data_IF_906971854017
#
_entry.id   IF_906971854017
#
_cell.length_a   1.000
_cell.length_b   1.000
_cell.length_c   1.000
_cell.angle_alpha   90.00
_cell.angle_beta   90.00
_cell.angle_gamma   90.00
#
_symmetry.space_group_name_H-M   'P 1'
#
loop_
_entity.id
_entity.type
_entity.pdbx_description
1 polymer ?
#
# COMPACT_ATOMS: atom_id res chain seq x y z
N UNK A 1 -22.59 15.29 -55.30
CA UNK A 1 -21.65 13.79 -55.02
C UNK A 1 -20.82 14.15 -54.24
N UNK A 2 -19.73 15.01 -54.63
CA UNK A 2 -18.31 14.78 -53.74
C UNK A 2 -18.55 15.32 -52.66
N UNK A 3 -19.56 15.93 -52.24
CA UNK A 3 -20.09 16.68 -50.64
C UNK A 3 -19.97 15.76 -49.80
N UNK A 4 -21.26 14.93 -50.72
CA UNK A 4 -22.09 13.63 -49.69
C UNK A 4 -20.94 12.67 -49.87
N UNK A 5 -20.20 12.45 -50.51
CA UNK A 5 -18.92 10.95 -50.06
C UNK A 5 -18.17 11.44 -49.03
N UNK A 6 -17.39 12.75 -48.90
CA UNK A 6 -17.04 13.22 -47.48
C UNK A 6 -17.70 13.42 -46.37
N UNK A 7 -18.83 13.45 -46.66
CA UNK A 7 -19.59 13.44 -45.64
C UNK A 7 -19.99 11.87 -44.58
N UNK A 8 -20.10 11.16 -45.85
CA UNK A 8 -20.44 9.32 -45.71
C UNK A 8 -18.72 8.77 -44.51
N UNK A 9 -18.01 9.56 -45.41
CA UNK A 9 -16.80 8.88 -44.94
C UNK A 9 -16.07 9.44 -43.52
N UNK A 10 -16.76 10.82 -43.36
CA UNK A 10 -16.16 11.27 -41.92
C UNK A 10 -16.88 10.59 -40.69
N UNK A 11 -18.68 10.45 -41.35
CA UNK A 11 -19.32 9.29 -40.55
C UNK A 11 -19.06 7.47 -40.22
N UNK A 12 -18.52 7.23 -41.55
CA UNK A 12 -17.62 6.34 -41.18
C UNK A 12 -16.34 5.40 -40.18
N UNK A 13 -15.33 6.89 -40.38
CA UNK A 13 -14.33 7.55 -39.51
C UNK A 13 -14.44 7.78 -37.98
N UNK A 14 -15.81 8.33 -37.57
CA UNK A 14 -16.24 8.30 -36.29
C UNK A 14 -16.94 7.09 -35.77
N UNK A 15 -17.38 6.27 -36.59
CA UNK A 15 -17.72 5.02 -36.07
C UNK A 15 -17.04 3.73 -36.02
N UNK A 16 -16.14 3.66 -36.91
CA UNK A 16 -15.16 3.14 -36.54
C UNK A 16 -14.15 3.18 -35.34
N UNK A 17 -14.41 4.42 -34.50
CA UNK A 17 -13.40 3.92 -32.85
C UNK A 17 -14.59 3.58 -31.97
N UNK A 18 -14.90 2.37 -32.17
CA UNK A 18 -15.12 1.33 -30.72
C UNK A 18 -14.24 1.93 -29.94
N UNK A 19 -14.68 2.82 -29.21
CA UNK A 19 -13.41 3.03 -27.16
C UNK A 19 -14.16 1.78 -26.99
N UNK A 20 -13.43 1.03 -26.49
CA UNK A 20 -13.69 -0.04 -25.78
C UNK A 20 -14.23 0.51 -24.33
N UNK A 21 -15.29 0.11 -24.58
CA UNK A 21 -16.57 0.22 -22.99
C UNK A 21 -15.94 -0.72 -22.28
N UNK A 22 -14.75 -0.70 -21.78
CA UNK A 22 -14.35 -1.42 -20.73
C UNK A 22 -15.02 -1.47 -19.40
N UNK A 23 -14.98 -3.17 -19.54
CA UNK A 23 -16.76 -3.21 -18.27
C UNK A 23 -15.59 -3.14 -17.28
N UNK A 24 -16.18 -1.72 -16.32
CA UNK A 24 -15.50 -0.95 -15.26
C UNK A 24 -16.94 -1.52 -13.95
N UNK A 25 -15.87 -2.66 -13.22
CA UNK A 25 -16.77 -2.86 -12.17
C UNK A 25 -16.71 -2.02 -10.91
N UNK A 26 -17.67 -1.37 -11.17
CA UNK A 26 -17.86 0.09 -9.78
C UNK A 26 -17.69 -0.72 -8.56
N UNK A 27 -16.77 -0.20 -7.82
CA UNK A 27 -16.48 -0.13 -6.30
C UNK A 27 -17.20 0.41 -5.06
N UNK A 28 -17.46 -0.34 -3.81
CA UNK A 28 -17.98 0.59 -3.01
C UNK A 28 -17.41 1.55 -2.57
N UNK A 29 -17.89 2.13 -1.59
CA UNK A 29 -17.17 3.09 -0.84
C UNK A 29 -16.09 2.71 -0.03
N UNK A 30 -16.34 1.58 0.93
CA UNK A 30 -15.35 1.36 1.88
C UNK A 30 -14.30 0.65 0.57
N UNK A 31 -14.17 -0.08 -0.13
CA UNK A 31 -13.57 -1.07 -0.95
C UNK A 31 -12.48 0.37 -1.84
N UNK A 32 -12.88 1.73 -2.03
CA UNK A 32 -12.42 3.23 -2.39
C UNK A 32 -11.29 3.69 -1.30
N UNK A 33 -11.79 3.71 -0.29
CA UNK A 33 -11.37 4.45 0.97
C UNK A 33 -9.83 3.06 0.81
N UNK A 34 -10.56 2.18 1.28
CA UNK A 34 -9.01 1.51 1.08
C UNK A 34 -8.08 1.42 0.07
N UNK A 35 -8.40 1.30 -1.29
CA UNK A 35 -7.62 1.75 -2.36
C UNK A 35 -7.11 2.68 -2.37
N UNK A 36 -7.35 4.00 -1.50
CA UNK A 36 -6.73 5.24 -1.42
C UNK A 36 -5.49 5.03 -0.43
N UNK A 37 -5.75 4.56 0.70
CA UNK A 37 -4.96 4.39 1.28
C UNK A 37 -3.66 3.35 1.07
N UNK A 38 -3.85 2.03 0.22
CA UNK A 38 -2.76 1.90 -0.35
C UNK A 38 -1.85 2.33 -1.52
N UNK A 39 -2.65 3.55 -2.40
CA UNK A 39 -2.15 4.75 -3.02
C UNK A 39 -1.16 5.54 -2.10
N UNK A 40 -1.79 5.90 -1.05
CA UNK A 40 -1.30 6.97 -0.77
C UNK A 40 0.29 6.58 -0.27
N UNK A 41 -0.27 5.08 0.79
CA UNK A 41 1.21 4.91 1.38
C UNK A 41 2.66 4.83 0.53
N UNK A 42 1.74 4.39 -0.55
CA UNK A 42 3.39 3.57 -1.54
C UNK A 42 3.80 5.32 -2.43
N UNK A 43 2.78 6.36 -2.25
CA UNK A 43 2.89 7.49 -2.91
C UNK A 43 4.72 8.04 -2.46
N UNK A 44 5.83 8.45 -3.54
CA UNK A 44 6.67 8.76 -3.76
C UNK A 44 7.60 8.01 -2.48
N UNK A 45 7.79 7.02 -2.63
CA UNK A 45 8.34 5.89 -1.40
C UNK A 45 9.87 6.27 -0.72
N UNK A 46 10.35 7.28 -1.73
CA UNK A 46 12.12 7.39 -1.43
C UNK A 46 11.69 8.72 -0.56
N UNK A 47 10.79 9.36 -0.65
CA UNK A 47 10.70 11.09 -0.40
C UNK A 47 9.60 10.28 1.74
N UNK A 48 9.45 11.32 2.44
CA UNK A 48 8.93 11.18 3.47
C UNK A 48 7.50 11.15 3.18
N UNK A 49 6.44 10.38 4.11
CA UNK A 49 5.27 10.46 3.88
C UNK A 49 4.80 11.60 4.07
N UNK A 50 3.75 12.26 3.29
CA UNK A 50 3.17 13.59 2.94
C UNK A 50 1.93 13.74 3.85
N UNK A 51 1.12 12.17 3.97
CA UNK A 51 -0.20 12.26 4.17
C UNK A 51 -0.63 12.66 6.03
N UNK A 52 -0.79 13.80 6.08
CA UNK A 52 -0.58 14.53 7.76
C UNK A 52 -1.95 12.99 8.18
N UNK A 53 -3.04 12.49 7.37
CA UNK A 53 -3.79 11.87 8.07
C UNK A 53 -2.92 10.54 8.41
N UNK A 54 -2.02 9.75 7.78
CA UNK A 54 -1.32 8.48 7.71
C UNK A 54 -0.39 8.69 9.23
N UNK A 55 0.74 10.27 8.46
CA UNK A 55 2.04 10.47 9.37
C UNK A 55 1.16 10.64 11.02
N UNK A 56 -0.22 10.74 11.45
CA UNK A 56 -0.72 11.00 12.88
C UNK A 56 -1.03 9.58 13.41
N UNK A 57 -1.91 8.75 12.40
CA UNK A 57 -1.51 7.38 12.28
C UNK A 57 -0.80 6.46 12.99
N UNK A 58 0.57 6.48 12.30
CA UNK A 58 1.78 6.09 11.98
C UNK A 58 2.87 6.16 13.24
N UNK A 59 2.31 6.95 14.29
CA UNK A 59 3.34 7.62 15.49
C UNK A 59 3.92 6.78 16.41
N UNK A 60 3.26 5.35 16.75
CA UNK A 60 3.26 4.17 17.23
C UNK A 60 2.79 2.89 16.75
N UNK A 61 3.69 2.27 16.39
CA UNK A 61 3.65 0.46 16.36
C UNK A 61 2.54 -0.20 17.29
N UNK A 62 1.14 -0.42 17.02
CA UNK A 62 0.30 -1.18 18.06
C UNK A 62 1.10 -2.68 18.40
N UNK A 63 1.32 -2.94 19.70
CA UNK A 63 2.38 -3.58 20.27
C UNK A 63 1.13 -4.68 21.11
N UNK A 64 -0.11 -3.91 21.21
CA UNK A 64 -1.19 -4.99 22.30
C UNK A 64 -1.26 -6.04 21.18
N UNK A 65 -1.17 -7.64 22.04
CA UNK A 65 -1.14 -8.88 21.92
C UNK A 65 -2.52 -8.71 21.49
N UNK A 66 -3.31 -8.36 21.98
CA UNK A 66 -5.08 -8.42 21.59
C UNK A 66 -5.44 -8.28 20.67
N UNK A 67 -5.06 -7.42 19.65
CA UNK A 67 -4.82 -7.16 18.68
C UNK A 67 -4.69 -7.80 17.17
N UNK A 68 -3.76 -8.68 17.60
CA UNK A 68 -3.91 -10.24 16.57
C UNK A 68 -4.41 -11.20 16.71
N UNK A 69 -4.70 -11.79 15.73
CA UNK A 69 -5.24 -13.23 15.80
C UNK A 69 -3.58 -14.20 16.19
N UNK A 70 -2.78 -13.81 15.78
CA UNK A 70 -1.29 -14.45 16.28
C UNK A 70 -0.50 -13.24 16.53
N UNK A 71 0.35 -13.77 17.50
CA UNK A 71 1.10 -12.84 17.88
C UNK A 71 2.71 -13.51 18.18
N UNK A 72 3.41 -13.87 17.34
CA UNK A 72 4.91 -14.61 17.01
C UNK A 72 6.00 -14.29 17.87
N UNK A 73 6.96 -14.68 17.57
CA UNK A 73 8.31 -14.60 18.03
C UNK A 73 8.68 -13.68 17.25
N UNK A 74 8.59 -13.61 15.63
CA UNK A 74 9.37 -12.66 15.25
C UNK A 74 8.83 -11.04 14.86
N UNK A 75 7.64 -11.00 15.22
CA UNK A 75 6.90 -9.57 15.79
C UNK A 75 7.51 -9.41 17.06
N UNK A 76 7.86 -10.17 17.99
CA UNK A 76 8.43 -9.85 19.41
C UNK A 76 10.00 -9.23 19.04
N UNK A 77 10.79 -10.03 17.80
CA UNK A 77 12.29 -9.50 17.84
C UNK A 77 11.98 -8.45 16.84
N UNK A 78 11.31 -8.32 16.02
CA UNK A 78 11.28 -6.78 15.34
C UNK A 78 10.90 -6.13 16.17
N UNK A 79 9.80 -5.96 17.36
CA UNK A 79 10.13 -4.93 18.10
C UNK A 79 11.25 -4.26 19.05
N UNK A 80 11.73 -5.98 19.63
CA UNK A 80 12.88 -5.38 20.09
C UNK A 80 13.91 -4.48 19.59
N UNK A 81 14.37 -5.21 18.46
CA UNK A 81 15.26 -4.81 16.99
C UNK A 81 14.59 -3.27 16.94
N UNK A 82 13.88 -2.78 16.72
CA UNK A 82 13.23 -1.27 16.68
C UNK A 82 13.43 -0.66 18.09
N UNK A 83 13.68 -0.73 19.67
CA UNK A 83 13.62 -0.26 20.63
C UNK A 83 15.16 -0.16 21.07
N UNK A 84 15.96 -0.96 20.14
CA UNK A 84 17.55 -1.15 20.35
C UNK A 84 18.35 -0.10 19.17
N UNK A 85 17.44 0.39 18.41
CA UNK A 85 17.63 1.04 17.01
C UNK A 85 18.79 0.29 15.98
N UNK A 86 18.13 -1.44 16.16
CA UNK A 86 18.67 -2.10 15.31
C UNK A 86 17.96 -2.79 14.22
N UNK A 87 17.08 -1.81 13.41
CA UNK A 87 16.42 -2.36 12.01
C UNK A 87 17.61 -1.49 11.14
N UNK A 88 16.87 -2.37 10.11
CA UNK A 88 18.09 -1.53 9.14
C UNK A 88 17.66 0.05 8.42
N UNK A 89 18.54 0.46 8.74
CA UNK A 89 18.59 2.01 8.62
C UNK A 89 17.80 2.02 6.75
N UNK A 90 17.70 3.49 7.09
CA UNK A 90 16.91 4.04 5.43
C UNK A 90 18.25 4.60 5.11
N UNK A 91 17.95 4.07 3.50
CA UNK A 91 18.80 4.23 2.26
C UNK A 91 20.14 3.42 2.68
N UNK A 92 20.08 2.33 3.10
CA UNK A 92 20.83 1.06 2.76
C UNK A 92 19.92 0.18 2.26
N UNK A 93 21.18 -0.73 1.61
CA UNK A 93 20.38 -1.86 0.57
C UNK A 93 19.90 -2.94 1.37
N UNK A 94 18.50 -3.28 1.31
CA UNK A 94 17.73 -4.42 1.52
C UNK A 94 17.61 -5.48 0.67
N UNK A 95 17.74 -6.53 1.52
CA UNK A 95 18.29 -8.02 0.38
C UNK A 95 17.65 -8.81 1.28
N UNK A 96 16.41 -9.69 0.52
CA UNK A 96 16.00 -10.91 1.02
C UNK A 96 16.74 -12.05 1.38
N UNK A 97 17.83 -12.25 0.65
CA UNK A 97 19.01 -13.54 1.62
C UNK A 97 19.76 -13.32 2.31
N UNK A 98 20.11 -11.71 3.04
CA UNK A 98 20.62 -11.30 4.26
C UNK A 98 19.84 -11.87 5.28
N UNK A 99 20.38 -12.87 6.38
CA UNK A 99 19.68 -13.19 7.22
C UNK A 99 19.28 -12.31 8.31
N UNK A 100 19.61 -10.98 8.20
CA UNK A 100 18.82 -10.21 9.40
C UNK A 100 17.65 -9.39 9.03
N UNK A 101 18.00 -8.82 7.28
CA UNK A 101 17.07 -7.85 6.58
C UNK A 101 15.73 -9.08 6.42
N UNK A 102 15.94 -10.17 5.89
CA UNK A 102 14.82 -11.20 5.96
C UNK A 102 13.83 -11.46 7.00
N UNK A 103 14.33 -11.47 8.57
CA UNK A 103 14.13 -11.89 9.55
C UNK A 103 12.74 -10.25 9.89
N UNK A 104 13.75 -9.18 9.53
CA UNK A 104 13.08 -8.01 9.78
C UNK A 104 11.88 -8.02 9.13
N UNK A 105 11.86 -8.23 7.62
CA UNK A 105 10.82 -8.00 7.23
C UNK A 105 9.86 -9.49 7.38
N UNK A 106 10.37 -10.30 7.81
CA UNK A 106 9.18 -11.15 8.61
C UNK A 106 8.06 -10.87 9.48
N UNK A 107 8.94 -10.58 10.45
CA UNK A 107 8.39 -9.87 11.90
C UNK A 107 7.52 -8.86 11.30
N UNK A 108 7.98 -7.86 10.48
CA UNK A 108 7.53 -6.54 9.95
C UNK A 108 5.77 -6.96 8.84
N UNK A 109 6.11 -8.44 8.61
CA UNK A 109 5.19 -8.89 7.67
C UNK A 109 4.02 -9.55 8.00
N UNK A 110 4.47 -10.14 9.54
CA UNK A 110 3.55 -10.64 10.52
C UNK A 110 2.78 -9.43 11.36
N UNK A 111 3.25 -8.40 11.69
CA UNK A 111 2.38 -7.18 12.13
C UNK A 111 1.15 -6.49 11.38
N UNK A 112 1.24 -6.96 9.93
CA UNK A 112 0.66 -6.62 8.57
C UNK A 112 -0.76 -7.79 8.53
N UNK A 113 -0.18 -8.77 8.52
CA UNK A 113 -1.11 -10.07 8.22
C UNK A 113 -1.61 -10.40 9.01
N UNK A 114 -1.19 -10.42 10.82
CA UNK A 114 -2.04 -10.88 11.63
C UNK A 114 -3.06 -9.76 12.22
N UNK A 115 -2.69 -8.71 11.74
CA UNK A 115 -3.96 -7.65 12.47
C UNK A 115 -5.47 -8.15 12.31
N UNK A 116 -6.04 -8.13 13.02
CA UNK A 116 -7.60 -8.20 13.17
C UNK A 116 -8.47 -7.58 12.96
N UNK A 117 -7.64 -6.39 12.62
CA UNK A 117 -8.92 -5.38 11.79
C UNK A 117 -7.91 -4.44 11.04
N UNK A 118 -8.62 -3.40 9.81
CA UNK A 118 -8.10 -2.64 9.19
C UNK A 118 -7.57 -1.47 10.22
N UNK A 119 -8.08 -1.40 11.02
CA UNK A 119 -7.48 -0.03 11.87
C UNK A 119 -5.92 0.00 12.23
N UNK A 120 -6.06 -1.05 12.93
CA UNK A 120 -4.65 -1.87 13.58
C UNK A 120 -3.80 -2.66 12.42
N UNK A 121 -4.05 -2.56 11.33
CA UNK A 121 -3.53 -3.04 9.46
C UNK A 121 -2.88 -1.22 9.60
N UNK A 122 -3.62 -0.38 9.42
CA UNK A 122 -3.29 0.90 8.30
C UNK A 122 -2.85 1.57 9.80
N UNK A 123 -2.54 1.16 11.10
CA UNK A 123 -1.30 1.75 12.10
C UNK A 123 -0.10 1.63 11.56
N UNK A 124 -0.16 0.13 11.41
CA UNK A 124 0.96 -0.55 11.75
C UNK A 124 2.03 -0.26 10.19
N UNK A 125 1.28 -0.33 9.31
CA UNK A 125 1.64 -0.20 7.85
C UNK A 125 2.36 1.34 8.09
N UNK A 126 1.43 2.91 8.52
CA UNK A 126 2.03 3.88 8.76
C UNK A 126 3.01 4.05 9.66
N UNK A 127 3.31 3.29 10.47
CA UNK A 127 4.00 3.15 11.16
C UNK A 127 5.83 2.98 10.50
N UNK A 128 5.39 2.23 9.78
CA UNK A 128 6.55 1.19 8.64
C UNK A 128 7.25 2.19 7.72
N UNK A 129 6.14 3.28 7.59
CA UNK A 129 6.53 4.14 6.13
C UNK A 129 7.14 5.25 7.08
N UNK A 130 7.21 5.45 8.00
CA UNK A 130 7.23 6.58 8.79
C UNK A 130 9.38 6.44 9.64
N UNK A 131 9.14 5.10 10.55
CA UNK A 131 10.16 4.56 10.82
C UNK A 131 11.00 3.82 9.93
#
# INVERSE_FOLDING_TARGET
>A
MKLTLVILALVACVTAFSVPTQKVKIADKNFLEKQKFLFEIVHRIDEPLMFEEWIKMGQKLITDKAQYETFDFYMEKLWESYKLGALLPKGEFFGALVKTHHKQAYGLFNFFYYAKDWETFVRNVAWARIH
#
